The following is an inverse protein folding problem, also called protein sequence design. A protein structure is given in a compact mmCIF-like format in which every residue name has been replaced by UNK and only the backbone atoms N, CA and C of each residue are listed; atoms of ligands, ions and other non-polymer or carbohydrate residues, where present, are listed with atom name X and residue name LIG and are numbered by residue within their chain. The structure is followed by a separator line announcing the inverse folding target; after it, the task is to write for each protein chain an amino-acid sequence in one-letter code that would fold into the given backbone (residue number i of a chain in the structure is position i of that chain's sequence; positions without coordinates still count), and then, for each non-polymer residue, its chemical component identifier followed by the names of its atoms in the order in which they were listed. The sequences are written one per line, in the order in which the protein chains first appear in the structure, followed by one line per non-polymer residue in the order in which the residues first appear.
data_IF_455633832562
#
_entry.id   IF_455633832562
#
_cell.length_a   1.000
_cell.length_b   1.000
_cell.length_c   1.000
_cell.angle_alpha   90.00
_cell.angle_beta   90.00
_cell.angle_gamma   90.00
#
_symmetry.space_group_name_H-M   'P 1'
#
loop_
_entity.id
_entity.type
_entity.pdbx_description
1 polymer ?
#
# COMPACT_ATOMS: atom_id res chain seq x y z
N UNK A 1 17.06 -41.92 51.38
CA UNK A 1 17.64 -41.49 50.09
C UNK A 1 16.90 -41.76 48.72
N UNK A 2 16.33 -41.13 48.26
CA UNK A 2 15.47 -41.00 47.30
C UNK A 2 15.77 -40.85 45.80
N UNK A 3 15.84 -41.68 45.06
CA UNK A 3 15.97 -41.76 43.50
C UNK A 3 15.28 -41.07 43.25
N UNK A 4 15.25 -39.28 42.96
CA UNK A 4 14.04 -38.82 42.16
C UNK A 4 14.06 -39.26 40.45
N UNK A 5 13.33 -40.16 40.02
CA UNK A 5 13.70 -40.43 38.77
C UNK A 5 13.28 -39.44 37.85
N UNK A 6 14.10 -39.15 37.23
CA UNK A 6 14.54 -37.94 35.90
C UNK A 6 13.32 -39.28 35.42
N UNK A 7 12.45 -38.19 34.68
CA UNK A 7 11.50 -38.55 33.88
C UNK A 7 11.97 -38.05 32.65
N UNK A 8 12.48 -38.64 31.93
CA UNK A 8 13.21 -38.15 30.43
C UNK A 8 11.91 -38.20 29.71
N UNK A 9 11.57 -36.73 29.68
CA UNK A 9 10.64 -36.04 28.87
C UNK A 9 11.22 -36.74 27.30
N UNK A 10 10.69 -37.46 26.97
CA UNK A 10 10.62 -37.69 25.71
C UNK A 10 9.96 -37.05 25.01
N UNK A 11 10.58 -35.55 24.42
CA UNK A 11 10.12 -34.91 23.59
C UNK A 11 10.59 -35.49 22.18
N UNK A 12 8.84 -35.65 21.52
CA UNK A 12 9.40 -36.21 20.00
C UNK A 12 10.70 -35.72 19.14
N UNK A 13 11.16 -35.98 18.50
CA UNK A 13 12.25 -36.04 17.59
C UNK A 13 12.01 -34.83 16.63
N UNK A 14 11.72 -33.70 16.74
CA UNK A 14 11.30 -32.70 15.42
C UNK A 14 12.75 -32.19 14.90
N UNK A 15 12.98 -31.80 13.87
CA UNK A 15 14.02 -31.42 13.61
C UNK A 15 14.30 -30.37 13.80
N UNK A 16 15.78 -30.15 14.95
CA UNK A 16 16.24 -28.65 15.31
C UNK A 16 15.78 -27.52 14.94
N UNK A 17 14.58 -27.07 15.87
CA UNK A 17 13.80 -25.64 15.59
C UNK A 17 14.67 -25.00 14.97
N UNK A 18 15.54 -24.05 16.06
CA UNK A 18 16.70 -22.95 15.72
C UNK A 18 17.11 -23.35 14.39
N UNK A 19 17.18 -23.97 13.52
CA UNK A 19 17.69 -24.18 12.13
C UNK A 19 16.51 -23.69 11.16
N UNK A 20 15.66 -24.21 11.86
CA UNK A 20 14.66 -23.44 10.97
C UNK A 20 14.33 -22.17 11.01
N UNK A 21 14.13 -21.38 12.73
CA UNK A 21 14.05 -20.27 13.09
C UNK A 21 14.88 -19.01 12.65
N UNK A 22 16.39 -19.93 12.25
CA UNK A 22 17.49 -19.25 11.59
C UNK A 22 17.35 -19.02 9.86
N UNK A 23 16.92 -20.08 9.31
CA UNK A 23 16.26 -20.11 7.83
C UNK A 23 15.28 -18.69 7.69
N UNK A 24 14.32 -18.86 8.67
CA UNK A 24 13.28 -17.62 8.07
C UNK A 24 14.12 -16.30 8.28
N UNK A 25 15.25 -16.26 9.57
CA UNK A 25 15.24 -14.90 9.84
C UNK A 25 15.85 -14.43 8.42
N UNK A 26 16.94 -15.34 7.72
CA UNK A 26 17.85 -14.95 6.99
C UNK A 26 16.76 -14.32 5.83
N UNK A 27 15.51 -15.18 5.02
CA UNK A 27 14.59 -14.34 4.38
C UNK A 27 14.22 -13.47 4.66
N UNK A 28 13.46 -13.26 6.06
CA UNK A 28 13.44 -11.77 6.44
C UNK A 28 14.29 -10.75 6.47
N UNK A 29 15.30 -10.80 6.63
CA UNK A 29 16.65 -9.92 6.53
C UNK A 29 16.84 -9.80 4.88
N UNK A 30 16.72 -10.75 4.34
CA UNK A 30 16.72 -10.54 2.52
C UNK A 30 15.04 -10.19 1.84
N UNK A 31 14.32 -10.00 2.62
CA UNK A 31 13.26 -9.14 2.19
C UNK A 31 13.04 -7.85 2.40
N UNK A 32 14.00 -7.78 3.77
CA UNK A 32 14.18 -6.21 4.15
C UNK A 32 15.10 -5.54 3.94
N UNK A 33 16.26 -5.94 3.25
CA UNK A 33 17.54 -5.46 2.41
C UNK A 33 16.94 -5.12 1.12
N UNK A 34 16.45 -6.18 0.31
CA UNK A 34 15.38 -5.67 -1.39
C UNK A 34 14.61 -4.50 -0.93
N UNK A 35 13.73 -4.09 0.12
CA UNK A 35 12.80 -3.96 0.38
C UNK A 35 13.61 -2.26 0.40
N UNK A 36 14.67 -2.12 1.15
CA UNK A 36 15.16 -0.94 1.40
C UNK A 36 16.19 -0.63 0.34
N UNK A 37 16.77 -1.66 -0.58
CA UNK A 37 17.31 -1.10 -1.79
C UNK A 37 16.03 -0.41 -2.86
N UNK A 38 14.36 -1.20 -3.16
CA UNK A 38 13.66 -0.64 -3.56
C UNK A 38 13.21 0.72 -2.85
N UNK A 39 13.54 1.10 -1.62
CA UNK A 39 13.32 2.55 -1.34
C UNK A 39 13.90 3.50 -1.62
N UNK A 40 15.46 2.93 -1.76
CA UNK A 40 16.34 4.20 -2.10
C UNK A 40 16.49 4.09 -3.38
N UNK A 41 16.27 3.53 -4.30
CA UNK A 41 15.81 3.51 -5.62
C UNK A 41 14.93 4.70 -6.54
N UNK A 42 13.56 4.35 -5.50
CA UNK A 42 12.32 5.13 -5.14
C UNK A 42 12.29 6.16 -5.50
N UNK A 43 13.18 6.53 -4.29
CA UNK A 43 13.66 8.07 -4.19
C UNK A 43 14.16 8.65 -5.11
N UNK A 44 14.87 8.05 -5.82
CA UNK A 44 15.94 8.15 -6.69
C UNK A 44 15.37 8.77 -8.48
N UNK A 45 13.84 8.01 -8.12
CA UNK A 45 13.18 8.03 -9.13
C UNK A 45 12.68 9.47 -9.43
N UNK A 46 11.75 9.62 -8.36
CA UNK A 46 11.31 10.75 -8.33
C UNK A 46 11.21 12.13 -8.26
N UNK A 47 12.63 12.31 -8.15
CA UNK A 47 13.79 13.12 -7.99
C UNK A 47 14.54 13.58 -8.96
N UNK A 48 14.71 12.72 -10.12
CA UNK A 48 15.52 12.90 -11.51
C UNK A 48 14.22 13.14 -12.52
N UNK A 49 13.53 12.71 -12.37
CA UNK A 49 12.23 13.09 -13.30
C UNK A 49 11.74 14.30 -13.53
N UNK A 50 11.33 14.79 -11.46
CA UNK A 50 11.01 16.60 -11.17
C UNK A 50 12.52 17.59 -11.51
N UNK A 51 13.31 16.81 -11.73
CA UNK A 51 14.90 17.69 -12.01
C UNK A 51 14.92 17.63 -13.41
N UNK A 52 14.59 16.63 -14.10
CA UNK A 52 14.56 16.67 -15.57
C UNK A 52 13.87 18.14 -16.14
N UNK A 53 12.59 17.71 -15.37
CA UNK A 53 11.54 18.57 -16.18
C UNK A 53 11.99 20.00 -15.33
N UNK A 54 12.13 20.32 -14.15
CA UNK A 54 12.30 21.37 -13.81
C UNK A 54 13.57 22.11 -14.87
N UNK A 55 14.63 21.62 -14.52
CA UNK A 55 15.79 21.87 -15.80
C UNK A 55 15.31 22.17 -16.97
N UNK A 56 14.70 21.45 -17.74
CA UNK A 56 14.69 21.44 -19.46
C UNK A 56 13.51 22.78 -19.21
N UNK A 57 12.92 23.35 -18.45
CA UNK A 57 11.69 23.73 -18.37
C UNK A 57 12.39 25.36 -18.41
N UNK A 58 13.27 25.28 -17.40
CA UNK A 58 13.95 26.84 -17.86
C UNK A 58 14.71 27.14 -18.88
N UNK A 59 15.34 25.91 -19.44
CA UNK A 59 16.28 26.04 -20.72
C UNK A 59 15.17 26.90 -21.51
N UNK A 60 14.13 26.05 -21.99
CA UNK A 60 13.13 26.57 -22.81
C UNK A 60 13.07 28.18 -22.08
N UNK A 61 12.43 28.39 -21.41
CA UNK A 61 11.80 29.90 -20.93
C UNK A 61 13.09 30.93 -21.39
N UNK A 62 14.56 30.59 -20.90
CA UNK A 62 15.53 31.36 -21.34
C UNK A 62 15.50 31.32 -22.80
N UNK A 63 15.41 30.19 -23.17
CA UNK A 63 15.43 29.85 -24.76
C UNK A 63 14.51 31.37 -25.40
N UNK A 64 13.20 31.09 -25.06
CA UNK A 64 12.21 32.01 -25.55
C UNK A 64 12.44 33.41 -25.06
N UNK A 65 12.96 33.62 -24.03
CA UNK A 65 13.30 34.88 -23.34
C UNK A 65 14.29 35.61 -24.51
N UNK A 66 15.19 35.05 -24.90
CA UNK A 66 16.20 35.31 -25.78
C UNK A 66 15.74 35.44 -27.20
N UNK A 67 14.83 34.40 -27.64
CA UNK A 67 14.41 34.92 -29.02
C UNK A 67 13.32 36.39 -29.09
N UNK A 68 12.59 36.35 -27.54
CA UNK A 68 11.81 37.72 -27.96
C UNK A 68 12.56 38.73 -27.70
N UNK A 69 13.56 38.67 -27.22
CA UNK A 69 14.49 39.81 -27.45
C UNK A 69 15.38 40.03 -28.26
N UNK A 70 16.10 38.99 -29.29
CA UNK A 70 16.89 38.97 -30.78
C UNK A 70 16.08 39.18 -31.62
N UNK A 71 14.40 38.65 -31.27
CA UNK A 71 13.61 38.77 -32.67
C UNK A 71 12.96 40.59 -32.92
N UNK A 72 13.21 40.93 -31.79
CA UNK A 72 12.26 42.41 -31.56
C UNK A 72 12.72 43.37 -32.49
N UNK A 73 14.09 43.57 -33.49
CA UNK A 73 14.58 43.50 -34.61
C UNK A 73 15.05 42.68 -35.85
N UNK A 74 14.87 42.00 -35.78
CA UNK A 74 14.75 41.11 -36.82
C UNK A 74 14.02 40.84 -38.15
N UNK A 75 14.80 40.59 -39.04
CA UNK A 75 13.89 40.62 -40.40
C UNK A 75 13.73 39.13 -40.68
N UNK A 76 12.80 38.33 -41.68
CA UNK A 76 12.14 37.46 -41.48
C UNK A 76 12.71 36.09 -41.81
N UNK A 77 13.98 35.91 -42.54
CA UNK A 77 14.80 35.32 -42.85
C UNK A 77 15.54 34.46 -41.11
N UNK A 78 15.86 35.04 -40.61
CA UNK A 78 16.25 34.80 -39.14
C UNK A 78 15.70 34.42 -38.05
N UNK A 79 13.88 34.22 -38.68
CA UNK A 79 12.69 33.94 -37.82
C UNK A 79 12.66 32.62 -37.73
N UNK A 80 12.43 32.02 -39.45
CA UNK A 80 12.37 30.94 -39.42
C UNK A 80 13.29 29.68 -39.31
N UNK A 81 14.88 30.21 -38.98
CA UNK A 81 15.84 28.90 -38.53
C UNK A 81 16.02 28.92 -36.97
N UNK A 82 15.31 30.07 -36.35
CA UNK A 82 15.56 30.35 -34.97
C UNK A 82 14.02 29.79 -34.13
N UNK A 83 13.13 29.71 -35.37
CA UNK A 83 11.88 29.40 -34.76
C UNK A 83 11.56 28.02 -34.75
N UNK A 84 12.34 27.37 -35.40
CA UNK A 84 12.48 25.69 -35.84
C UNK A 84 12.60 24.90 -34.23
N UNK A 85 13.56 25.23 -33.93
CA UNK A 85 14.18 24.95 -32.29
C UNK A 85 13.12 24.97 -31.39
N UNK A 86 12.17 25.83 -31.65
CA UNK A 86 11.49 26.49 -30.54
C UNK A 86 9.67 25.13 -30.57
N UNK A 87 9.83 24.55 -32.02
CA UNK A 87 8.55 23.46 -31.95
C UNK A 87 8.90 21.94 -31.97
N UNK A 88 10.49 21.43 -32.27
CA UNK A 88 11.25 20.50 -32.05
C UNK A 88 11.34 20.08 -30.33
N UNK A 89 11.80 21.51 -29.78
CA UNK A 89 11.78 21.15 -28.06
C UNK A 89 10.53 20.39 -27.03
N UNK A 90 9.69 21.22 -27.42
CA UNK A 90 8.38 20.28 -26.47
C UNK A 90 8.55 19.34 -26.86
N UNK A 91 8.66 18.85 -27.94
CA UNK A 91 8.18 17.56 -28.58
C UNK A 91 9.47 16.96 -27.74
N UNK A 92 11.11 16.99 -27.79
CA UNK A 92 11.89 16.19 -27.48
C UNK A 92 11.68 15.87 -25.98
N UNK A 93 11.05 17.20 -25.31
CA UNK A 93 11.10 17.08 -23.89
C UNK A 93 10.20 16.06 -23.45
N UNK A 94 9.20 15.80 -24.05
CA UNK A 94 7.60 14.97 -24.00
C UNK A 94 7.82 13.58 -24.29
N UNK A 95 8.86 13.52 -25.09
CA UNK A 95 9.59 11.82 -25.73
C UNK A 95 10.67 11.58 -24.46
N UNK A 96 11.52 12.27 -24.20
CA UNK A 96 12.22 12.17 -23.05
C UNK A 96 12.11 11.71 -21.94
N UNK A 97 10.94 12.28 -21.23
CA UNK A 97 9.92 12.10 -20.20
C UNK A 97 9.22 10.55 -19.91
N UNK A 98 8.48 10.31 -21.06
CA UNK A 98 8.11 9.18 -21.77
C UNK A 98 9.21 7.49 -21.84
N UNK A 99 10.25 8.01 -22.01
CA UNK A 99 11.54 7.38 -22.48
C UNK A 99 12.45 6.91 -21.36
N UNK A 100 12.18 7.85 -20.55
CA UNK A 100 12.43 7.46 -18.31
C UNK A 100 11.78 6.72 -18.00
N UNK A 101 10.32 7.34 -18.06
CA UNK A 101 9.31 6.37 -17.60
C UNK A 101 9.17 5.05 -17.50
N UNK A 102 9.18 4.43 -19.26
CA UNK A 102 9.27 3.10 -19.89
C UNK A 102 10.36 2.36 -19.19
N UNK A 103 11.61 2.96 -19.30
CA UNK A 103 12.71 2.25 -19.37
C UNK A 103 13.36 2.38 -17.82
N UNK A 104 12.60 2.97 -16.33
CA UNK A 104 12.47 2.41 -15.40
C UNK A 104 11.56 1.55 -15.63
N UNK A 105 10.25 1.66 -15.62
CA UNK A 105 9.33 0.87 -15.34
C UNK A 105 9.56 -0.67 -15.93
N UNK A 106 10.45 -0.64 -16.90
CA UNK A 106 11.38 -2.12 -17.20
C UNK A 106 12.24 -2.61 -16.28
N UNK A 107 12.47 -1.42 -15.90
CA UNK A 107 14.05 -2.39 -14.64
C UNK A 107 13.41 -2.41 -13.15
N UNK A 108 12.56 -1.01 -12.96
CA UNK A 108 11.65 -1.84 -11.48
C UNK A 108 11.04 -3.29 -11.86
N UNK A 109 10.45 -3.76 -12.63
CA UNK A 109 9.54 -5.33 -12.51
C UNK A 109 10.70 -6.32 -12.11
N UNK A 110 11.66 -5.96 -12.21
CA UNK A 110 12.60 -7.18 -11.84
C UNK A 110 12.83 -7.56 -10.40
N UNK A 111 12.95 -5.95 -10.18
CA UNK A 111 13.21 -6.15 -8.09
C UNK A 111 12.05 -6.64 -6.94
N UNK A 112 10.68 -6.27 -8.19
CA UNK A 112 9.40 -6.77 -7.62
C UNK A 112 9.49 -7.89 -7.50
N UNK A 113 9.42 -8.40 -9.11
CA UNK A 113 9.36 -10.15 -8.94
C UNK A 113 10.45 -10.99 -8.22
N UNK A 114 11.15 -10.47 -7.92
CA UNK A 114 12.32 -10.72 -7.03
C UNK A 114 11.81 -11.08 -5.56
N UNK A 115 11.12 -9.61 -5.25
CA UNK A 115 10.20 -9.43 -3.59
C UNK A 115 8.88 -10.67 -3.54
N UNK A 116 8.47 -10.62 -4.69
CA UNK A 116 7.12 -11.55 -4.63
C UNK A 116 7.59 -12.79 -4.82
N UNK A 117 8.87 -13.31 -5.14
CA UNK A 117 9.35 -14.53 -5.06
C UNK A 117 9.79 -14.86 -4.04
N UNK A 118 10.63 -14.37 -3.11
CA UNK A 118 10.49 -14.26 -1.39
C UNK A 118 9.90 -14.21 -0.23
N UNK A 119 8.73 -13.84 -0.49
CA UNK A 119 7.71 -13.63 -0.11
C UNK A 119 6.79 -15.26 -0.10
N UNK A 120 6.38 -15.32 -1.62
CA UNK A 120 6.16 -17.04 -1.22
C UNK A 120 6.91 -17.87 -1.31
N UNK A 121 8.53 -17.79 -1.29
CA UNK A 121 9.06 -18.69 -0.54
C UNK A 121 9.27 -18.71 0.98
N UNK A 122 9.02 -17.94 1.60
CA UNK A 122 8.47 -17.38 2.99
C UNK A 122 7.38 -18.20 3.56
N UNK A 123 6.12 -17.79 2.99
CA UNK A 123 5.17 -18.32 2.91
C UNK A 123 5.01 -20.13 3.15
N UNK A 124 5.30 -20.64 2.17
CA UNK A 124 5.80 -21.94 1.78
C UNK A 124 6.80 -22.67 3.05
N UNK A 125 7.25 -21.68 3.84
CA UNK A 125 8.59 -22.49 4.75
C UNK A 125 7.61 -22.10 5.69
N UNK A 126 6.77 -21.44 6.37
CA UNK A 126 5.39 -20.57 7.26
C UNK A 126 4.79 -22.08 7.86
N UNK A 127 4.18 -22.35 6.04
CA UNK A 127 3.16 -23.73 6.45
C UNK A 127 3.45 -24.78 7.04
N UNK A 128 5.05 -25.14 5.89
CA UNK A 128 5.64 -26.31 6.54
C UNK A 128 5.76 -26.03 7.87
N UNK A 129 5.97 -25.35 8.97
CA UNK A 129 6.20 -25.35 10.25
C UNK A 129 4.84 -25.03 10.93
N UNK A 130 3.89 -24.47 10.44
CA UNK A 130 2.31 -25.01 11.08
C UNK A 130 1.84 -26.32 10.63
N UNK A 131 2.54 -26.88 9.63
CA UNK A 131 2.08 -28.51 9.55
C UNK A 131 2.73 -29.53 10.60
N UNK A 132 3.88 -29.12 10.67
CA UNK A 132 4.58 -29.53 11.88
C UNK A 132 4.14 -29.75 13.14
N UNK A 133 4.12 -28.09 13.42
CA UNK A 133 3.68 -27.46 15.01
C UNK A 133 2.61 -27.68 15.62
N UNK A 134 1.64 -28.14 16.84
CA UNK A 134 0.56 -28.18 16.90
C UNK A 134 0.23 -26.84 17.26
N UNK A 135 -0.84 -26.66 16.77
CA UNK A 135 -1.84 -25.28 16.40
C UNK A 135 -1.58 -24.28 17.81
N UNK A 136 -1.63 -24.73 19.09
CA UNK A 136 -1.48 -24.15 20.60
C UNK A 136 -0.15 -23.61 20.94
N UNK A 137 0.89 -23.93 19.59
CA UNK A 137 2.26 -23.65 20.34
C UNK A 137 2.08 -21.92 20.27
N UNK A 138 3.12 -21.59 21.19
CA UNK A 138 3.23 -20.12 21.49
C UNK A 138 4.20 -19.48 20.48
N UNK A 139 4.98 -20.39 19.70
CA UNK A 139 5.76 -19.63 18.48
C UNK A 139 4.98 -19.56 17.05
N UNK A 140 3.81 -20.20 17.41
CA UNK A 140 2.91 -20.06 16.30
C UNK A 140 2.26 -18.32 16.24
N UNK A 141 1.76 -17.77 17.66
CA UNK A 141 1.22 -16.26 18.09
C UNK A 141 2.68 -15.04 17.22
N UNK A 142 3.65 -15.48 17.18
CA UNK A 142 4.72 -14.53 16.85
C UNK A 142 4.64 -14.49 15.26
N UNK A 143 4.64 -15.43 14.87
CA UNK A 143 5.13 -15.45 13.02
C UNK A 143 3.07 -14.88 12.38
N UNK A 144 2.24 -14.83 13.29
CA UNK A 144 0.41 -14.90 12.78
C UNK A 144 0.87 -13.08 12.40
N UNK A 145 0.88 -12.66 11.30
CA UNK A 145 0.61 -11.36 10.98
C UNK A 145 -1.32 -10.81 11.26
N UNK A 146 -0.68 -9.69 11.69
CA UNK A 146 -2.08 -8.87 12.43
C UNK A 146 -3.33 -9.06 11.78
N UNK A 147 -3.64 -9.12 10.70
CA UNK A 147 -4.47 -9.99 9.57
C UNK A 147 -5.04 -10.78 9.97
N UNK A 148 -4.43 -11.73 10.76
CA UNK A 148 -4.64 -13.06 10.94
C UNK A 148 -4.85 -13.37 12.57
N UNK A 149 -4.54 -12.72 13.49
CA UNK A 149 -4.39 -12.94 15.15
C UNK A 149 -5.37 -12.97 15.25
N UNK A 150 -6.25 -13.70 15.65
CA UNK A 150 -8.31 -13.95 16.25
C UNK A 150 -8.25 -12.79 17.03
N UNK A 151 -9.10 -12.02 17.22
CA UNK A 151 -9.28 -10.41 17.23
C UNK A 151 -8.50 -9.63 16.93
N UNK A 152 -7.91 -9.36 15.43
CA UNK A 152 -7.63 -8.17 14.74
C UNK A 152 -7.79 -7.98 13.30
N UNK A 153 -8.92 -7.18 13.21
CA UNK A 153 -8.97 -6.48 12.13
C UNK A 153 -8.86 -5.09 11.42
N UNK A 154 -8.79 -5.06 10.37
CA UNK A 154 -8.39 -3.75 9.67
C UNK A 154 -9.76 -3.06 9.97
N UNK A 155 -9.17 -1.71 10.47
CA UNK A 155 -10.08 -0.26 9.99
C UNK A 155 -10.08 0.36 9.17
N UNK A 156 -11.29 -0.05 8.32
CA UNK A 156 -11.53 1.15 7.36
C UNK A 156 -13.00 1.80 7.72
N UNK A 157 -12.54 2.97 7.02
CA UNK A 157 -13.41 3.76 7.11
C UNK A 157 -14.30 3.84 6.37
N UNK A 158 -15.76 3.73 6.66
CA UNK A 158 -16.99 3.49 5.07
C UNK A 158 -17.13 4.86 4.79
N UNK A 159 -16.87 6.00 4.78
CA UNK A 159 -16.87 6.92 4.24
C UNK A 159 -15.52 7.03 2.88
N UNK A 160 -14.40 7.31 3.18
CA UNK A 160 -13.48 7.56 2.32
C UNK A 160 -12.36 6.33 1.81
N UNK A 161 -12.68 4.77 2.17
CA UNK A 161 -12.06 4.05 2.50
C UNK A 161 -10.60 3.43 2.60
N UNK A 162 -10.19 4.43 3.87
CA UNK A 162 -9.12 4.57 4.09
C UNK A 162 -8.75 3.48 5.26
N UNK A 163 -7.65 3.08 4.89
CA UNK A 163 -6.79 2.14 5.96
C UNK A 163 -6.84 3.01 7.18
N UNK A 164 -6.93 2.59 8.22
CA UNK A 164 -6.67 3.58 9.65
C UNK A 164 -5.80 2.43 10.87
N UNK A 165 -5.41 1.43 10.55
CA UNK A 165 -4.84 0.25 11.18
C UNK A 165 -5.41 -0.55 11.63
N UNK A 166 -5.14 -1.58 12.64
CA UNK A 166 -5.89 -2.46 12.98
C UNK A 166 -6.47 -2.12 14.46
N UNK A 167 -7.46 -3.33 14.66
CA UNK A 167 -8.37 -2.94 15.82
C UNK A 167 -8.90 -4.42 16.05
N UNK A 168 -9.02 -4.87 17.37
CA UNK A 168 -9.73 -5.95 18.12
C UNK A 168 -11.02 -6.90 17.76
N UNK A 169 -12.24 -5.77 17.91
CA UNK A 169 -12.65 -5.69 17.53
C UNK A 169 -13.22 -4.35 16.44
N UNK A 170 -13.73 -4.54 15.35
CA UNK A 170 -13.32 -3.54 14.39
C UNK A 170 -15.03 -3.31 14.42
N UNK A 171 -16.02 -4.27 14.44
CA UNK A 171 -17.51 -4.00 14.41
C UNK A 171 -17.81 -2.92 15.48
N UNK A 172 -17.46 -3.12 16.56
CA UNK A 172 -17.82 -2.38 18.31
C UNK A 172 -16.83 -1.09 18.10
N UNK A 173 -15.62 -0.38 17.61
CA UNK A 173 -14.92 0.22 17.56
C UNK A 173 -15.41 1.65 17.20
N UNK A 174 -15.31 2.58 17.55
CA UNK A 174 -16.10 3.72 16.97
C UNK A 174 -14.50 4.77 16.78
N UNK A 175 -14.38 5.41 16.00
CA UNK A 175 -13.42 6.68 16.02
C UNK A 175 -13.53 6.93 14.39
N UNK A 176 -12.77 8.44 14.70
CA UNK A 176 -12.73 9.48 13.67
C UNK A 176 -12.11 9.19 12.60
N UNK A 177 -12.03 9.20 11.48
CA UNK A 177 -10.73 8.82 10.44
C UNK A 177 -9.77 9.89 10.32
N UNK A 178 -8.89 10.07 10.48
CA UNK A 178 -7.43 10.84 9.87
C UNK A 178 -7.99 11.51 8.86
N UNK A 179 -7.91 10.76 7.77
CA UNK A 179 -7.87 11.20 6.74
C UNK A 179 -9.23 12.10 5.97
N UNK A 180 -10.00 11.62 6.46
CA UNK A 180 -11.80 12.42 6.08
C UNK A 180 -12.44 13.33 7.11
N UNK A 181 -11.76 12.93 8.21
CA UNK A 181 -12.59 13.35 9.53
C UNK A 181 -13.56 13.31 9.76
N UNK A 182 -14.42 12.63 9.02
CA UNK A 182 -16.19 11.92 9.49
C UNK A 182 -15.72 10.35 10.66
N UNK A 183 -16.85 10.49 11.39
CA UNK A 183 -16.91 9.77 12.60
C UNK A 183 -16.94 8.28 12.25
N UNK A 184 -16.80 7.20 11.93
CA UNK A 184 -17.02 5.91 12.08
C UNK A 184 -18.40 5.77 12.86
N UNK A 185 -19.41 5.17 12.75
CA UNK A 185 -19.67 4.34 13.74
C UNK A 185 -19.64 2.94 14.23
N UNK A 186 -20.20 2.38 14.85
CA UNK A 186 -20.07 0.57 14.90
C UNK A 186 -21.17 0.32 13.57
N UNK A 187 -21.12 -1.00 13.04
CA UNK A 187 -22.10 -1.48 11.81
C UNK A 187 -23.66 -1.79 12.18
N UNK A 188 -23.18 -2.23 13.94
CA UNK A 188 -24.44 -2.74 14.13
C UNK A 188 -25.38 -1.14 14.47
N UNK A 189 -24.89 0.07 14.64
CA UNK A 189 -25.46 0.99 14.79
C UNK A 189 -26.21 1.81 13.40
N UNK A 190 -25.25 1.30 12.32
CA UNK A 190 -25.62 2.21 10.82
C UNK A 190 -26.88 1.31 10.19
N UNK A 191 -27.25 -0.13 10.49
CA UNK A 191 -28.11 -0.79 9.98
C UNK A 191 -29.58 -0.51 10.46
N UNK A 192 -29.44 -0.28 12.23
CA UNK A 192 -30.47 0.08 12.62
C UNK A 192 -30.64 1.92 12.27
N UNK A 193 -30.03 2.46 12.00
CA UNK A 193 -30.31 4.07 12.01
C UNK A 193 -31.31 3.68 10.23
N UNK A 194 -31.20 3.04 9.61
CA UNK A 194 -32.11 2.89 8.53
C UNK A 194 -33.45 2.19 8.28
N UNK A 195 -33.70 1.74 9.14
CA UNK A 195 -35.46 1.54 9.50
C UNK A 195 -36.07 2.61 9.98
N UNK A 196 -35.59 3.53 10.55
CA UNK A 196 -35.90 4.83 11.25
C UNK A 196 -36.97 5.61 10.42
N UNK A 197 -36.98 5.83 8.91
CA UNK A 197 -37.93 6.32 8.39
C UNK A 197 -38.65 5.74 7.43
N UNK A 198 -39.27 4.64 6.94
CA UNK A 198 -40.05 3.80 5.90
C UNK A 198 -41.51 3.36 6.81
N UNK A 199 -41.41 3.82 8.44
CA UNK A 199 -42.48 3.09 9.27
C UNK A 199 -43.95 3.81 9.10
N UNK A 200 -43.98 5.36 8.55
CA UNK A 200 -45.10 5.99 9.40
C UNK A 200 -46.39 6.32 8.15
N UNK A 201 -46.19 5.31 7.22
CA UNK A 201 -47.51 5.83 6.21
C UNK A 201 -48.53 4.71 6.49
N UNK A 202 -47.94 3.13 6.64
CA UNK A 202 -48.51 2.32 6.39
C UNK A 202 -49.29 2.07 8.16
N UNK A 203 -49.17 2.74 8.99
CA UNK A 203 -49.69 3.34 10.42
C UNK A 203 -50.63 3.75 10.36
N UNK A 204 -50.28 4.92 9.70
CA UNK A 204 -52.10 5.82 9.40
C UNK A 204 -53.21 5.72 8.72
N UNK A 205 -52.98 4.48 7.68
CA UNK A 205 -53.99 3.70 7.26
C UNK A 205 -54.54 2.86 8.18
N UNK A 206 -53.95 2.76 8.97
CA UNK A 206 -54.61 1.17 9.72
C UNK A 206 -55.59 2.20 10.95
N UNK A 207 -55.22 3.31 11.51
CA UNK A 207 -56.12 4.07 12.49
C UNK A 207 -57.74 4.59 11.69
N UNK A 208 -57.10 4.60 10.31
CA UNK A 208 -58.53 5.51 9.97
C UNK A 208 -59.90 4.60 9.29
N UNK A 209 -59.70 3.19 9.70
CA UNK A 209 -60.78 1.87 9.36
C UNK A 209 -61.48 1.46 10.36
N UNK A 210 -60.28 1.39 11.85
CA UNK A 210 -61.17 1.42 13.26
C UNK A 210 -61.97 2.35 13.53
N UNK A 211 -62.55 3.55 12.82
CA UNK A 211 -63.09 4.45 13.48
C UNK A 211 -64.55 4.62 12.48
N UNK A 212 -64.92 3.90 11.46
CA UNK A 212 -65.50 3.44 10.59
C UNK A 212 -66.58 1.97 10.71
N UNK A 213 -66.45 1.84 11.71
CA UNK A 213 -66.96 0.30 12.38
C UNK A 213 -67.58 0.85 13.46
#
# INVERSE_FOLDING_TARGET
MNELLFIDEQTPSYPRLDTFQQALTHLEDDIDNTTNELLRLDRHSRRMQVLLMLYSGIVWIVYVGYCFFALRDAHWDTITLVATPAIVSPLCIRYGQRLVEWWFKQHQGQARVKLAWLRARYDSKLNELKAKVPSDHPLLELYQTPSQRPGHHALICNFCFAYNGLASHPQSTQYVCPKCLKFNTTHDAQDTGMIKEEGSIASRVKRRRLKSR
#
